data_IF_640606345949
#
_entry.id   IF_640606345949
#
_cell.length_a   1.000
_cell.length_b   1.000
_cell.length_c   1.000
_cell.angle_alpha   90.00
_cell.angle_beta   90.00
_cell.angle_gamma   90.00
#
_symmetry.space_group_name_H-M   'P 1'
#
loop_
_entity.id
_entity.type
_entity.pdbx_description
1 polymer ?
#
# COMPACT_ATOMS: atom_id res chain seq x y z
N UNK A 1 -8.99 4.48 25.53
CA UNK A 1 -9.50 5.46 25.16
C UNK A 1 -8.19 6.98 24.94
N UNK A 2 -7.87 6.58 23.26
CA UNK A 2 -6.87 7.59 23.09
C UNK A 2 -7.16 9.15 22.46
N UNK A 3 -6.52 10.21 22.81
CA UNK A 3 -6.76 11.84 22.94
C UNK A 3 -5.84 12.18 21.95
N UNK A 4 -5.82 13.20 20.77
CA UNK A 4 -4.51 12.85 19.61
C UNK A 4 -5.33 14.23 19.74
N UNK A 5 -4.42 15.11 18.19
CA UNK A 5 -4.83 16.34 17.64
C UNK A 5 -5.26 15.54 16.03
N UNK A 6 -4.34 14.87 15.82
CA UNK A 6 -5.07 14.00 14.64
C UNK A 6 -4.81 12.65 14.76
N UNK A 7 -5.84 12.16 14.32
CA UNK A 7 -5.47 10.44 13.50
C UNK A 7 -5.31 10.92 12.16
N UNK A 8 -4.23 9.83 12.22
CA UNK A 8 -3.84 9.42 10.45
C UNK A 8 -4.73 8.27 10.29
N UNK A 9 -4.79 7.86 9.05
CA UNK A 9 -5.46 6.84 8.72
C UNK A 9 -4.76 6.09 7.22
N UNK A 10 -3.88 5.37 7.16
CA UNK A 10 -2.64 4.96 6.15
C UNK A 10 -1.38 4.82 6.52
N UNK A 11 -0.25 4.11 7.15
CA UNK A 11 0.92 4.39 7.47
C UNK A 11 1.97 4.03 5.95
N UNK A 12 1.56 4.58 4.95
CA UNK A 12 2.17 5.03 3.96
C UNK A 12 3.15 5.36 3.34
N UNK A 13 4.04 5.96 2.15
CA UNK A 13 5.32 7.14 2.52
C UNK A 13 4.20 8.94 3.09
N UNK A 14 2.89 8.76 2.54
CA UNK A 14 2.12 10.09 2.63
C UNK A 14 1.45 10.22 4.09
N UNK A 15 1.68 9.25 4.37
CA UNK A 15 0.94 9.30 6.49
C UNK A 15 2.12 9.46 6.97
N UNK A 16 3.05 8.91 6.56
CA UNK A 16 4.46 9.13 7.68
C UNK A 16 5.31 10.58 7.28
N UNK A 17 5.29 10.88 5.75
CA UNK A 17 5.58 12.47 5.93
C UNK A 17 4.37 13.46 6.54
N UNK A 18 2.77 13.33 6.56
CA UNK A 18 1.90 13.89 7.29
C UNK A 18 2.37 14.11 8.93
N UNK A 19 2.65 12.87 9.34
CA UNK A 19 3.06 12.89 11.10
C UNK A 19 4.55 13.77 10.97
N UNK A 20 5.18 13.84 9.86
CA UNK A 20 6.51 15.28 10.18
C UNK A 20 6.09 16.50 9.80
N UNK A 21 4.87 16.49 9.25
CA UNK A 21 4.21 18.13 8.81
C UNK A 21 3.55 18.28 10.00
N UNK A 22 2.27 17.77 10.62
CA UNK A 22 2.06 17.76 12.32
C UNK A 22 3.05 18.45 13.20
N UNK A 23 4.32 17.25 12.97
CA UNK A 23 5.17 17.95 14.25
C UNK A 23 5.81 18.55 14.06
N UNK A 24 6.07 19.15 13.08
CA UNK A 24 6.81 20.49 12.35
C UNK A 24 5.74 21.45 13.11
N UNK A 25 4.80 21.56 13.34
CA UNK A 25 3.81 22.84 13.78
C UNK A 25 3.28 22.23 15.07
N UNK A 26 3.66 21.46 15.44
CA UNK A 26 3.23 20.88 17.36
C UNK A 26 2.10 20.47 17.32
N UNK A 27 1.76 19.70 16.38
CA UNK A 27 0.36 18.82 16.73
C UNK A 27 1.16 17.45 17.01
N UNK A 28 -0.03 16.62 17.68
CA UNK A 28 0.47 15.36 17.94
C UNK A 28 -0.42 14.33 17.09
N UNK A 29 0.02 13.65 16.31
CA UNK A 29 -0.63 12.20 15.29
C UNK A 29 -0.50 10.87 15.96
N UNK A 30 -1.41 10.23 15.87
CA UNK A 30 -1.45 8.69 16.20
C UNK A 30 -2.25 8.18 14.61
N UNK A 31 -1.16 7.13 14.28
CA UNK A 31 -1.40 6.67 13.55
C UNK A 31 -1.94 5.25 13.04
N UNK A 32 -3.00 4.64 12.29
CA UNK A 32 -3.33 4.14 12.12
C UNK A 32 -3.49 2.90 11.06
N UNK A 33 -3.13 1.82 10.82
CA UNK A 33 -3.31 0.77 9.69
C UNK A 33 -2.88 -0.90 9.79
N UNK A 34 -3.84 -0.82 8.38
CA UNK A 34 -4.62 -2.46 8.43
C UNK A 34 -3.36 -3.65 8.23
N UNK A 35 -2.23 -3.00 8.07
CA UNK A 35 -1.11 -3.86 7.34
C UNK A 35 -0.18 -3.69 8.73
N UNK A 36 0.84 -4.94 8.97
CA UNK A 36 1.21 -5.17 10.23
C UNK A 36 2.65 -4.77 10.11
N UNK A 37 2.91 -3.61 9.29
CA UNK A 37 4.10 -2.85 8.91
C UNK A 37 3.80 -1.77 8.29
N UNK A 38 5.13 -0.46 8.65
CA UNK A 38 4.92 0.95 8.14
C UNK A 38 5.43 0.84 6.62
N UNK A 39 5.08 1.80 5.87
CA UNK A 39 5.46 1.78 4.49
C UNK A 39 4.11 1.75 3.16
N UNK A 40 3.27 0.97 3.65
CA UNK A 40 1.80 0.62 2.52
C UNK A 40 2.57 0.26 1.16
N UNK A 41 2.09 0.54 -0.02
CA UNK A 41 2.67 0.15 -1.10
C UNK A 41 4.13 0.01 -1.34
N UNK A 42 5.11 0.55 -0.91
CA UNK A 42 6.21 0.88 -0.87
C UNK A 42 7.01 -0.66 -0.51
N UNK A 43 6.20 -0.73 0.92
CA UNK A 43 6.79 -1.90 1.90
C UNK A 43 5.81 -3.25 1.37
N UNK A 44 4.80 -3.34 0.50
CA UNK A 44 4.17 -4.29 0.38
C UNK A 44 4.22 -4.68 -1.39
N UNK A 45 4.42 -4.00 -2.06
CA UNK A 45 4.37 -3.91 -3.69
C UNK A 45 5.67 -3.83 -4.52
N UNK A 46 6.18 -3.12 -3.48
CA UNK A 46 7.45 -2.80 -4.43
C UNK A 46 8.93 -2.34 -3.34
N UNK A 47 9.25 -3.19 -2.43
CA UNK A 47 10.02 -2.96 -1.85
C UNK A 47 11.65 -2.50 -2.57
N UNK A 48 11.99 -3.55 -3.23
CA UNK A 48 12.99 -3.60 -4.06
C UNK A 48 13.32 -2.28 -5.49
N UNK A 49 11.82 -1.73 -5.78
CA UNK A 49 11.61 -1.81 -6.91
C UNK A 49 12.43 0.08 -6.94
N UNK A 50 13.10 0.37 -7.89
CA UNK A 50 13.56 1.82 -7.93
C UNK A 50 12.74 2.92 -8.01
N UNK A 51 12.66 3.69 -7.67
CA UNK A 51 11.84 4.97 -7.72
C UNK A 51 12.83 6.35 -7.79
N UNK A 52 12.53 7.20 -8.73
CA UNK A 52 13.45 7.94 -9.93
C UNK A 52 13.12 9.52 -9.46
N UNK A 53 10.83 9.62 -8.77
CA UNK A 53 10.32 10.78 -9.06
C UNK A 53 10.13 10.98 -7.58
N UNK A 54 11.19 11.25 -6.22
CA UNK A 54 11.38 11.85 -5.66
C UNK A 54 12.28 13.04 -5.46
N UNK A 55 11.98 14.15 -5.41
CA UNK A 55 12.70 15.49 -4.98
C UNK A 55 13.91 14.99 -4.21
N UNK A 56 15.14 15.50 -5.22
CA UNK A 56 16.24 16.35 -4.16
C UNK A 56 16.91 14.25 -4.00
N UNK A 57 16.32 13.53 -4.47
CA UNK A 57 16.88 11.71 -4.79
C UNK A 57 16.71 11.13 -5.75
N UNK A 58 17.89 10.84 -5.88
CA UNK A 58 18.38 10.65 -7.82
C UNK A 58 17.75 8.84 -8.01
N UNK A 59 17.80 8.56 -6.82
CA UNK A 59 17.38 6.99 -7.04
C UNK A 59 17.22 6.69 -5.66
N UNK A 60 15.56 5.87 -5.50
CA UNK A 60 15.76 5.26 -3.91
C UNK A 60 14.71 4.38 -4.47
N UNK A 61 14.90 3.11 -3.23
CA UNK A 61 13.87 1.68 -3.71
C UNK A 61 12.78 2.15 -2.17
N UNK A 62 11.38 1.36 -2.61
CA UNK A 62 10.35 1.95 -1.83
C UNK A 62 10.64 1.06 -0.20
N UNK A 63 11.73 0.70 -0.18
CA UNK A 63 12.05 -0.10 1.32
C UNK A 63 13.39 1.54 1.87
N UNK A 64 13.81 1.81 0.97
CA UNK A 64 14.85 2.82 1.43
C UNK A 64 14.57 4.27 1.88
N UNK A 65 12.83 4.61 0.79
CA UNK A 65 12.37 5.83 0.84
C UNK A 65 11.01 5.76 2.91
N UNK A 66 10.73 4.37 2.64
CA UNK A 66 10.34 3.99 3.99
C UNK A 66 11.18 4.33 5.17
N UNK A 67 12.07 3.79 5.12
CA UNK A 67 13.13 4.06 5.72
C UNK A 67 13.53 5.56 6.79
N UNK A 68 14.13 6.03 5.47
CA UNK A 68 14.78 7.58 5.29
C UNK A 68 13.17 8.07 6.26
N UNK A 69 11.59 8.38 6.16
CA UNK A 69 10.67 8.71 6.15
C UNK A 69 10.59 8.66 7.70
N UNK A 70 10.49 7.12 7.90
CA UNK A 70 10.41 6.60 9.56
C UNK A 70 12.21 7.97 10.40
N UNK A 71 13.09 7.88 10.19
CA UNK A 71 13.99 7.84 10.34
C UNK A 71 13.36 9.95 10.96
N UNK A 72 12.72 10.28 9.93
CA UNK A 72 12.44 11.93 9.39
C UNK A 72 11.51 12.36 10.76
N UNK A 73 10.63 11.32 10.94
CA UNK A 73 9.16 11.27 11.93
C UNK A 73 10.18 10.94 13.53
N UNK A 74 11.09 10.26 13.69
CA UNK A 74 11.28 10.14 14.97
C UNK A 74 11.84 11.04 16.58
N UNK A 75 11.70 12.34 16.11
CA UNK A 75 11.45 13.23 17.01
C UNK A 75 9.96 13.48 17.46
N UNK A 76 8.88 12.82 16.61
CA UNK A 76 7.69 13.00 17.30
C UNK A 76 6.92 12.23 18.39
N UNK A 77 7.86 11.20 18.50
CA UNK A 77 7.24 9.87 19.18
C UNK A 77 5.94 9.98 18.49
N UNK A 78 5.33 9.60 17.31
CA UNK A 78 4.10 8.94 16.62
C UNK A 78 4.04 7.41 17.31
N UNK A 79 2.73 7.51 17.62
CA UNK A 79 2.49 5.47 18.02
C UNK A 79 1.78 4.81 16.62
N UNK A 80 2.20 3.55 16.32
CA UNK A 80 1.52 3.30 15.49
C UNK A 80 0.80 1.94 15.79
N UNK A 81 -0.36 2.17 14.98
CA UNK A 81 -1.52 1.25 15.39
C UNK A 81 -1.71 0.42 14.48
N UNK A 82 -0.76 -0.66 14.09
CA UNK A 82 -0.09 -2.09 13.03
C UNK A 82 -1.57 -2.89 13.34
N UNK A 83 -1.89 -3.75 12.04
CA UNK A 83 -2.91 -4.44 11.71
C UNK A 83 -3.78 -4.55 12.44
N UNK A 84 -4.66 -2.69 12.32
CA UNK A 84 -5.60 -2.47 13.07
C UNK A 84 -6.30 -1.29 12.01
N UNK A 85 -7.43 -1.18 11.65
CA UNK A 85 -8.49 -1.16 10.70
C UNK A 85 -9.66 -0.29 11.71
N UNK A 86 -10.02 0.82 11.25
CA UNK A 86 -10.34 2.43 11.19
C UNK A 86 -11.92 1.58 10.41
N UNK A 87 -13.06 1.31 11.65
CA UNK A 87 -14.26 0.91 11.39
C UNK A 87 -15.33 1.85 11.21
N UNK A 88 -15.16 2.96 11.94
CA UNK A 88 -16.59 3.40 12.04
C UNK A 88 -15.94 4.87 13.09
N UNK A 89 -16.86 6.22 12.20
CA UNK A 89 -16.21 7.90 13.06
C UNK A 89 -17.88 8.50 13.00
N UNK A 90 -17.55 9.14 14.22
CA UNK A 90 -18.79 9.60 14.68
C UNK A 90 -18.39 11.41 15.73
N UNK A 91 -19.23 11.72 14.89
CA UNK A 91 -19.01 13.15 14.98
C UNK A 91 -19.28 13.53 16.73
N UNK A 92 -18.74 13.77 18.01
CA UNK A 92 -18.64 14.00 19.08
C UNK A 92 -18.77 15.70 19.46
N UNK A 93 -19.67 16.88 19.25
CA UNK A 93 -18.78 17.55 19.58
C UNK A 93 -18.23 18.43 18.45
N UNK A 94 -17.49 19.04 18.89
CA UNK A 94 -16.40 19.71 17.63
C UNK A 94 -15.07 18.52 17.59
N UNK A 95 -15.47 17.24 17.83
CA UNK A 95 -14.40 15.80 17.74
C UNK A 95 -14.76 14.96 16.78
N UNK A 96 -14.26 13.96 16.99
CA UNK A 96 -14.54 13.05 15.95
C UNK A 96 -14.44 11.84 17.12
N UNK A 97 -14.88 11.09 17.32
CA UNK A 97 -14.52 9.42 17.67
C UNK A 97 -15.00 8.38 16.59
N UNK A 98 -13.55 7.85 16.80
CA UNK A 98 -12.92 6.96 16.20
C UNK A 98 -12.61 5.21 16.54
N UNK A 99 -13.83 4.43 16.18
CA UNK A 99 -13.16 3.05 16.64
C UNK A 99 -12.91 1.94 15.58
N UNK A 100 -11.60 1.61 16.24
CA UNK A 100 -11.23 0.24 15.35
C UNK A 100 -11.99 -1.01 15.37
N UNK A 101 -11.49 -1.96 14.45
CA UNK A 101 -12.00 -3.35 14.65
C UNK A 101 -11.36 -4.10 15.49
N UNK A 102 -10.21 -3.29 16.37
CA UNK A 102 -10.00 -4.12 18.02
C UNK A 102 -10.72 -3.43 19.22
N UNK A 103 -11.70 -2.97 18.74
CA UNK A 103 -12.09 -1.86 19.82
C UNK A 103 -12.08 -0.92 20.30
N UNK A 104 -10.88 -0.22 19.97
CA UNK A 104 -9.81 0.63 20.09
C UNK A 104 -10.68 2.00 20.03
N UNK A 105 -10.67 3.18 20.75
CA UNK A 105 -11.42 4.29 20.73
C UNK A 105 -10.92 5.51 20.40
N UNK A 106 -10.34 6.31 19.51
CA UNK A 106 -9.65 7.74 19.66
C UNK A 106 -10.71 8.74 19.57
N UNK A 107 -10.10 9.60 20.13
CA UNK A 107 -10.86 11.29 19.73
C UNK A 107 -9.74 12.20 19.34
N UNK A 108 -10.37 13.01 18.18
CA UNK A 108 -9.74 13.84 18.03
C UNK A 108 -10.32 14.95 16.91
N UNK A 109 -9.93 16.14 16.82
CA UNK A 109 -10.71 16.98 16.01
C UNK A 109 -10.55 16.98 14.66
N UNK A 110 -9.04 16.17 14.53
CA UNK A 110 -9.35 15.78 13.14
C UNK A 110 -8.90 14.77 12.47
N UNK A 111 -9.15 14.22 11.48
CA UNK A 111 -8.40 12.75 10.63
C UNK A 111 -7.78 13.00 9.58
N UNK A 112 -6.86 12.29 9.25
CA UNK A 112 -6.43 12.73 7.84
C UNK A 112 -6.13 11.11 6.89
N UNK A 113 -7.19 10.98 5.88
CA UNK A 113 -6.92 9.33 5.27
C UNK A 113 -5.92 9.75 4.15
N UNK A 114 -5.19 9.14 4.46
CA UNK A 114 -3.92 8.50 3.95
C UNK A 114 -3.71 6.79 3.22
N UNK A 115 -4.92 6.70 3.27
CA UNK A 115 -5.66 4.95 2.67
C UNK A 115 -4.54 4.22 1.34
N UNK A 116 -4.07 5.42 0.88
CA UNK A 116 -3.63 5.07 -0.72
C UNK A 116 -5.01 4.69 -1.37
N UNK A 117 -4.80 3.38 -1.65
CA UNK A 117 -5.81 3.05 -2.85
C UNK A 117 -6.88 2.10 -1.94
N UNK A 118 -7.12 2.06 -0.66
CA UNK A 118 -7.87 1.33 0.10
C UNK A 118 -6.61 0.07 0.63
N UNK A 119 -7.57 -1.03 1.18
CA UNK A 119 -7.20 -2.09 2.04
C UNK A 119 -6.77 -3.26 0.52
N UNK A 120 -5.28 -2.83 0.34
CA UNK A 120 -4.55 -3.94 -0.64
C UNK A 120 -5.34 -5.25 -0.77
N UNK A 121 -6.60 -6.66 -1.35
CA UNK A 121 -6.64 -7.63 -1.38
C UNK A 121 -6.03 -8.04 -2.89
N UNK A 122 -5.49 -8.77 -3.15
CA UNK A 122 -4.64 -9.57 -4.11
C UNK A 122 -6.19 -9.94 -4.89
N UNK A 123 -6.29 -10.20 -6.36
CA UNK A 123 -7.16 -10.78 -6.94
C UNK A 123 -6.88 -11.96 -6.75
N UNK A 124 -7.82 -12.79 -5.90
CA UNK A 124 -7.53 -14.47 -6.06
C UNK A 124 -7.99 -15.26 -7.33
N UNK A 125 -7.04 -16.03 -6.92
CA UNK A 125 -7.76 -17.44 -8.35
C UNK A 125 -9.28 -17.33 -8.06
N UNK A 126 -10.08 -17.37 -9.18
CA UNK A 126 -11.72 -17.37 -10.06
C UNK A 126 -11.88 -19.31 -9.49
N UNK A 127 -11.46 -20.10 -8.09
CA UNK A 127 -11.63 -21.01 -8.24
C UNK A 127 -11.35 -21.23 -6.47
N UNK A 128 -13.00 -21.46 -5.95
CA UNK A 128 -13.44 -21.42 -4.77
C UNK A 128 -12.55 -22.61 -4.19
N UNK A 129 -11.99 -23.73 -4.34
CA UNK A 129 -11.21 -24.46 -3.82
C UNK A 129 -9.89 -24.06 -3.95
N UNK A 130 -9.24 -23.26 -4.65
CA UNK A 130 -8.18 -22.46 -3.86
C UNK A 130 -8.03 -21.99 -3.07
N UNK A 131 -9.13 -21.46 -1.96
CA UNK A 131 -9.36 -20.81 -0.60
C UNK A 131 -8.64 -21.87 0.11
N UNK A 132 -8.90 -23.08 0.05
CA UNK A 132 -8.71 -24.32 0.84
C UNK A 132 -7.04 -24.02 1.67
N UNK A 133 -5.89 -23.93 0.22
CA UNK A 133 -4.91 -24.35 0.19
C UNK A 133 -4.19 -22.64 0.33
N UNK A 134 -4.80 -21.47 0.74
CA UNK A 134 -4.39 -20.21 0.89
C UNK A 134 -3.49 -20.38 1.70
N UNK A 135 -2.43 -19.18 2.21
CA UNK A 135 -1.06 -19.80 3.06
C UNK A 135 0.08 -20.95 3.76
N UNK A 136 -1.09 -22.49 2.64
CA UNK A 136 0.15 -23.26 2.53
C UNK A 136 0.19 -23.88 1.21
N UNK A 137 -0.33 -23.39 0.01
CA UNK A 137 0.04 -23.82 -1.06
C UNK A 137 -0.24 -22.82 -2.48
N UNK A 138 -1.13 -21.70 -1.56
CA UNK A 138 -1.27 -20.90 -2.34
C UNK A 138 -1.33 -19.43 -2.14
N UNK A 139 -0.49 -18.94 -3.07
CA UNK A 139 -0.07 -17.73 -2.80
C UNK A 139 -0.48 -16.33 -3.67
N UNK A 140 -0.72 -15.14 -2.64
CA UNK A 140 -0.75 -14.07 -3.53
C UNK A 140 0.23 -13.20 -3.19
N UNK A 141 1.33 -13.02 -2.80
CA UNK A 141 2.49 -12.44 -2.36
C UNK A 141 3.50 -13.43 -1.69
N UNK A 142 4.50 -12.78 -1.77
CA UNK A 142 5.72 -13.45 -1.27
C UNK A 142 6.73 -12.85 -0.12
N UNK A 143 6.99 -13.02 1.09
CA UNK A 143 7.49 -12.56 2.25
C UNK A 143 9.19 -13.40 2.10
N UNK A 144 9.01 -14.42 1.76
CA UNK A 144 10.51 -15.10 2.20
C UNK A 144 10.61 -15.82 1.20
N UNK A 145 11.09 -15.71 -0.06
CA UNK A 145 11.89 -16.30 -1.22
C UNK A 145 12.43 -17.92 -1.16
N UNK A 146 13.14 -17.62 0.36
CA UNK A 146 13.55 -18.75 0.58
C UNK A 146 12.63 -20.36 0.62
N UNK A 147 11.49 -19.78 1.54
CA UNK A 147 10.70 -20.55 1.53
C UNK A 147 10.02 -21.62 0.63
N UNK A 148 10.29 -20.99 -0.98
CA UNK A 148 10.21 -21.71 -2.58
C UNK A 148 11.06 -22.92 -2.28
N UNK A 149 12.35 -22.96 -2.21
CA UNK A 149 13.67 -23.09 -2.64
C UNK A 149 13.73 -24.46 -3.44
N UNK A 150 14.04 -24.90 -4.15
CA UNK A 150 14.23 -26.57 -4.47
C UNK A 150 12.65 -27.25 -4.68
N UNK A 151 11.45 -26.19 -4.97
CA UNK A 151 10.29 -26.35 -5.46
C UNK A 151 9.80 -26.25 -6.65
N UNK A 152 8.28 -26.86 -6.88
CA UNK A 152 7.52 -26.69 -8.04
C UNK A 152 6.98 -25.63 -8.32
N UNK A 153 6.83 -24.55 -8.85
CA UNK A 153 6.48 -23.28 -8.39
C UNK A 153 5.28 -23.18 -9.84
N UNK A 154 4.14 -23.01 -9.87
CA UNK A 154 3.34 -22.20 -10.84
C UNK A 154 2.95 -20.99 -10.42
N UNK A 155 3.53 -19.33 -11.66
CA UNK A 155 3.16 -18.57 -11.65
C UNK A 155 2.21 -18.00 -12.21
N UNK A 156 1.06 -17.48 -11.95
CA UNK A 156 0.03 -16.85 -12.50
C UNK A 156 -0.01 -15.09 -12.89
N UNK A 157 0.37 -15.00 -14.28
CA UNK A 157 0.28 -13.07 -14.14
C UNK A 157 0.82 -12.90 -15.42
N UNK A 158 0.87 -11.52 -15.81
CA UNK A 158 1.69 -11.35 -17.33
C UNK A 158 2.16 -9.67 -17.18
N UNK A 159 2.09 -9.34 -15.91
CA UNK A 159 2.83 -8.08 -15.37
C UNK A 159 3.87 -8.23 -14.65
N UNK A 160 4.57 -6.50 -14.29
CA UNK A 160 5.48 -7.05 -13.97
C UNK A 160 6.11 -7.78 -12.54
N UNK A 161 4.84 -7.60 -11.88
CA UNK A 161 5.24 -8.80 -10.95
C UNK A 161 5.54 -10.08 -10.91
N UNK A 162 4.70 -10.86 -11.68
CA UNK A 162 5.21 -12.49 -12.29
C UNK A 162 6.14 -12.32 -13.09
N UNK A 163 6.59 -11.21 -13.59
CA UNK A 163 7.65 -11.45 -13.91
C UNK A 163 9.07 -11.27 -13.54
N UNK A 164 8.87 -10.84 -12.45
CA UNK A 164 9.85 -10.48 -12.15
C UNK A 164 10.58 -11.54 -10.46
N UNK A 165 9.23 -12.26 -10.64
CA UNK A 165 9.24 -13.26 -9.77
C UNK A 165 9.51 -14.64 -10.00
N UNK A 166 9.11 -14.50 -11.60
CA UNK A 166 9.63 -15.54 -12.41
C UNK A 166 10.89 -15.78 -12.46
N UNK A 167 11.26 -14.63 -13.00
CA UNK A 167 12.91 -14.90 -12.91
C UNK A 167 13.73 -14.82 -11.69
N UNK A 168 13.29 -14.45 -10.72
CA UNK A 168 13.39 -14.48 -8.99
C UNK A 168 14.03 -15.92 -9.04
N UNK A 169 12.80 -16.77 -8.51
CA UNK A 169 12.44 -17.68 -8.24
C UNK A 169 13.19 -18.98 -9.34
N UNK A 170 13.09 -18.80 -10.43
CA UNK A 170 13.70 -19.55 -11.35
C UNK A 170 15.42 -19.92 -10.72
N UNK A 171 16.17 -19.25 -9.91
CA UNK A 171 17.65 -19.56 -10.13
C UNK A 171 17.64 -20.77 -8.93
N UNK A 172 16.79 -21.12 -7.88
CA UNK A 172 16.85 -21.88 -6.77
C UNK A 172 16.01 -23.09 -7.39
N UNK A 173 14.64 -23.07 -8.16
CA UNK A 173 13.44 -23.27 -8.44
C UNK A 173 12.54 -24.10 -9.76
N UNK A 174 12.15 -24.92 -10.08
CA UNK A 174 11.14 -25.50 -11.19
C UNK A 174 10.39 -24.27 -11.32
N UNK A 175 9.77 -23.33 -12.87
CA UNK A 175 9.10 -22.24 -12.52
C UNK A 175 8.46 -22.36 -13.55
N UNK A 176 6.64 -22.30 -13.77
CA UNK A 176 5.80 -22.21 -14.94
C UNK A 176 5.39 -21.17 -14.74
N UNK A 177 5.53 -20.04 -16.02
CA UNK A 177 5.19 -19.27 -15.75
C UNK A 177 3.47 -19.33 -16.61
N UNK A 178 2.37 -19.16 -16.51
CA UNK A 178 1.23 -18.65 -16.99
C UNK A 178 0.23 -17.34 -16.95
N UNK A 179 0.49 -17.32 -18.05
CA UNK A 179 -0.76 -16.48 -18.68
C UNK A 179 -1.60 -16.44 -19.68
N UNK A 180 -2.68 -15.84 -19.29
CA UNK A 180 -4.02 -16.13 -19.81
C UNK A 180 -3.69 -15.65 -21.27
N UNK A 181 -3.27 -14.61 -21.57
CA UNK A 181 -2.84 -13.96 -23.14
C UNK A 181 -1.60 -14.97 -23.74
N UNK A 182 -1.54 -14.42 -24.80
CA UNK A 182 -0.14 -14.84 -25.89
C UNK A 182 1.00 -13.39 -25.47
N UNK A 183 0.24 -11.87 -25.38
CA UNK A 183 1.60 -11.44 -24.85
C UNK A 183 1.31 -11.07 -23.40
N UNK A 184 2.49 -10.50 -22.66
CA UNK A 184 2.69 -10.02 -21.63
C UNK A 184 2.69 -8.76 -21.22
N UNK A 185 2.34 -7.83 -20.75
CA UNK A 185 1.82 -6.58 -20.41
C UNK A 185 3.59 -5.84 -19.18
N UNK A 186 4.44 -6.68 -18.72
CA UNK A 186 5.07 -6.01 -17.84
C UNK A 186 6.40 -5.35 -18.86
N UNK A 187 7.53 -4.55 -17.97
CA UNK A 187 7.97 -4.14 -19.27
C UNK A 187 8.93 -4.77 -20.27
N UNK A 188 9.53 -4.30 -21.26
CA UNK A 188 9.93 -4.80 -22.27
C UNK A 188 11.68 -5.70 -21.69
N UNK A 189 12.01 -5.30 -20.72
CA UNK A 189 13.45 -6.03 -20.23
C UNK A 189 12.82 -7.18 -19.34
N UNK A 190 11.31 -6.78 -18.55
CA UNK A 190 11.31 -7.96 -18.39
C UNK A 190 10.70 -9.72 -18.88
N UNK A 191 9.87 -8.68 -19.91
CA UNK A 191 9.52 -9.98 -21.15
C UNK A 191 10.37 -10.34 -21.75
N UNK A 192 11.70 -9.54 -22.39
CA UNK A 192 12.81 -10.25 -23.18
C UNK A 192 13.50 -11.61 -22.06
N UNK A 193 13.59 -11.07 -20.44
CA UNK A 193 14.32 -12.52 -19.57
C UNK A 193 14.13 -13.68 -19.37
N UNK A 194 12.23 -13.48 -19.05
CA UNK A 194 11.46 -14.23 -19.26
C UNK A 194 11.72 -15.04 -20.16
N UNK A 195 11.41 -14.84 -21.63
CA UNK A 195 11.64 -15.49 -22.69
C UNK A 195 13.29 -15.55 -23.31
N UNK A 196 14.30 -15.32 -22.58
CA UNK A 196 15.28 -15.80 -22.52
C UNK A 196 15.54 -17.05 -21.70
N UNK A 197 15.05 -16.77 -20.32
CA UNK A 197 15.09 -18.42 -19.61
C UNK A 197 14.24 -19.27 -19.70
N UNK A 198 13.33 -19.09 -20.78
CA UNK A 198 12.40 -19.86 -21.57
C UNK A 198 13.43 -20.94 -22.72
N UNK A 199 13.57 -20.11 -23.33
CA UNK A 199 15.10 -20.49 -24.45
C UNK A 199 15.95 -21.41 -23.83
N UNK A 200 16.61 -21.02 -22.64
CA UNK A 200 17.49 -21.73 -22.07
C UNK A 200 16.97 -22.66 -20.99
N UNK A 201 15.68 -23.12 -21.17
CA UNK A 201 15.14 -24.75 -19.90
C UNK A 201 14.94 -23.99 -18.93
N UNK A 202 15.33 -22.98 -18.29
CA UNK A 202 15.18 -22.40 -16.99
C UNK A 202 13.92 -22.38 -16.57
N UNK A 203 12.91 -21.68 -17.10
CA UNK A 203 11.22 -21.56 -17.28
C UNK A 203 11.13 -22.55 -18.11
N UNK A 204 9.32 -22.72 -17.93
CA UNK A 204 8.41 -23.19 -18.57
C UNK A 204 7.24 -21.99 -19.04
N UNK A 205 6.88 -21.76 -19.92
CA UNK A 205 5.64 -20.73 -20.23
C UNK A 205 4.74 -21.30 -21.03
N UNK A 206 3.68 -21.26 -20.59
CA UNK A 206 2.74 -21.90 -21.07
C UNK A 206 1.46 -20.13 -20.86
N UNK A 207 1.08 -20.17 -22.05
CA UNK A 207 0.48 -19.37 -23.05
C UNK A 207 -0.43 -19.07 -23.84
N UNK A 208 -1.45 -19.34 -24.77
CA UNK A 208 -2.39 -18.43 -23.92
C UNK A 208 -3.57 -19.63 -22.17
N UNK A 209 -3.00 -19.40 -21.36
CA UNK A 209 -3.75 -20.68 -20.30
C UNK A 209 -4.24 -19.76 -19.32
N UNK A 210 -5.49 -20.56 -18.69
CA UNK A 210 -6.01 -19.93 -17.44
C UNK A 210 -6.08 -21.24 -16.60
N UNK A 211 -6.11 -20.91 -15.10
CA UNK A 211 -6.29 -22.12 -14.06
C UNK A 211 -7.63 -22.91 -14.49
N UNK A 212 -7.66 -23.92 -14.22
CA UNK A 212 -9.29 -24.81 -15.11
C UNK A 212 -9.38 -25.45 -13.49
N UNK A 213 -8.43 -26.02 -12.71
CA UNK A 213 -8.89 -27.11 -11.26
C UNK A 213 -7.63 -27.11 -10.79
N UNK A 214 -7.52 -27.30 -9.34
CA UNK A 214 -6.46 -27.94 -8.42
C UNK A 214 -6.37 -28.89 -8.22
N UNK A 215 -5.61 -30.17 -8.29
CA UNK A 215 -5.68 -30.79 -7.86
C UNK A 215 -4.68 -31.65 -6.17
N UNK A 216 -4.87 -32.50 -5.24
CA UNK A 216 -4.67 -32.46 -3.50
C UNK A 216 -5.38 -32.33 -3.06
N UNK A 217 -4.55 -32.92 -1.76
CA UNK A 217 -5.75 -33.52 -0.57
C UNK A 217 -5.48 -32.12 0.83
N UNK A 218 -4.48 -32.16 1.44
CA UNK A 218 -4.40 -31.41 2.18
C UNK A 218 -2.96 -30.31 1.16
N UNK A 219 -2.57 -30.38 0.22
CA UNK A 219 -1.45 -29.65 -0.32
C UNK A 219 -1.72 -29.77 -1.81
N UNK A 220 -1.20 -29.02 -2.87
CA UNK A 220 -1.56 -28.87 -3.79
C UNK A 220 -0.70 -29.67 -4.56
N UNK A 221 -0.84 -31.14 -5.38
CA UNK A 221 -0.12 -31.82 -6.21
C UNK A 221 0.52 -31.35 -7.70
N UNK A 222 -1.00 -30.96 -8.07
CA UNK A 222 -1.47 -30.45 -9.65
C UNK A 222 -2.26 -29.73 -9.71
N UNK A 223 -1.96 -28.49 -10.97
CA UNK A 223 -3.14 -28.13 -11.29
C UNK A 223 -3.41 -28.68 -13.04
N UNK A 224 -4.67 -28.27 -13.12
CA UNK A 224 -5.42 -28.43 -14.54
C UNK A 224 -5.34 -27.17 -15.17
N UNK A 225 -4.58 -26.41 -16.06
CA UNK A 225 -4.69 -25.26 -16.95
C UNK A 225 -5.38 -25.79 -18.14
N UNK A 226 -6.13 -24.79 -19.03
CA UNK A 226 -7.27 -24.78 -19.97
C UNK A 226 -7.03 -23.47 -21.10
N UNK A 227 -6.77 -23.46 -22.41
CA UNK A 227 -7.01 -22.65 -23.02
C UNK A 227 -8.22 -22.31 -23.51
N UNK A 228 -8.51 -21.08 -24.11
CA UNK A 228 -9.67 -20.23 -24.97
C UNK A 228 -10.01 -21.37 -25.89
N UNK A 229 -9.52 -22.24 -26.58
CA UNK A 229 -9.76 -23.57 -27.13
C UNK A 229 -10.40 -25.02 -26.46
N UNK A 230 -9.94 -24.48 -25.41
CA UNK A 230 -10.23 -26.14 -24.53
C UNK A 230 -9.63 -26.78 -24.78
N UNK A 231 -8.23 -26.98 -24.92
CA UNK A 231 -7.02 -27.80 -24.76
C UNK A 231 -6.73 -27.70 -23.12
N UNK A 232 -6.47 -28.75 -22.99
CA UNK A 232 -6.37 -29.22 -21.21
C UNK A 232 -4.90 -29.41 -20.97
N UNK A 233 -4.04 -29.17 -20.15
CA UNK A 233 -2.57 -29.51 -19.52
C UNK A 233 -2.72 -29.53 -17.81
N UNK A 234 -2.07 -30.44 -17.70
CA UNK A 234 -2.02 -30.93 -16.23
C UNK A 234 -0.50 -31.00 -16.32
N UNK A 235 -0.21 -30.00 -14.73
CA UNK A 235 0.80 -29.42 -14.41
C UNK A 235 1.45 -29.47 -12.62
N UNK A 236 2.63 -30.67 -12.49
CA UNK A 236 2.47 -31.50 -11.34
C UNK A 236 3.61 -29.69 -10.58
N UNK A 237 2.82 -29.28 -9.12
CA UNK A 237 3.70 -28.06 -8.43
C UNK A 237 3.35 -28.49 -7.83
N UNK A 238 4.24 -28.10 -6.07
CA UNK A 238 4.05 -28.40 -4.82
C UNK A 238 3.33 -26.75 -4.40
N UNK A 239 3.49 -25.27 -4.90
CA UNK A 239 2.56 -24.04 -4.65
C UNK A 239 2.59 -23.54 -6.37
N UNK A 240 1.25 -22.53 -6.04
CA UNK A 240 0.69 -21.82 -6.97
C UNK A 240 0.67 -19.85 -6.30
N UNK A 241 0.84 -18.84 -7.28
CA UNK A 241 1.94 -18.11 -7.16
C UNK A 241 0.47 -16.99 -7.82
N UNK A 242 -0.59 -16.34 -7.54
CA UNK A 242 -1.21 -15.19 -8.24
C UNK A 242 -0.88 -13.95 -8.09
N UNK A 243 -0.54 -13.36 -9.28
CA UNK A 243 0.23 -11.95 -8.96
C UNK A 243 -0.89 -11.44 -10.26
N UNK A 244 -2.31 -11.43 -10.20
CA UNK A 244 -3.54 -10.91 -11.13
C UNK A 244 -3.33 -9.23 -10.43
N UNK A 245 -2.39 -8.94 -9.77
CA UNK A 245 -2.88 -7.42 -9.26
C UNK A 245 -4.02 -7.25 -8.35
N UNK A 246 -3.90 -5.88 -7.33
CA UNK A 246 -4.67 -5.94 -6.28
C UNK A 246 -5.97 -5.35 -7.10
N UNK A 247 -7.42 -5.69 -5.75
CA UNK A 247 -8.92 -4.72 -6.03
C UNK A 247 -8.86 -3.78 -4.89
N UNK A 248 -9.12 -2.60 -5.41
CA UNK A 248 -8.74 -1.35 -4.30
C UNK A 248 -10.29 -1.92 -3.66
N UNK A 249 -10.11 -1.68 -2.52
CA UNK A 249 -11.02 -1.93 -1.62
C UNK A 249 -11.63 -0.57 -0.74
N UNK A 250 -12.39 0.33 -0.74
CA UNK A 250 -12.24 1.39 0.56
C UNK A 250 -12.60 0.85 1.84
N UNK A 251 -13.40 -0.52 2.00
CA UNK A 251 -13.63 -0.93 3.07
C UNK A 251 -14.79 -0.07 3.69
N UNK A 252 -14.87 -0.03 4.92
CA UNK A 252 -15.68 0.94 5.57
C UNK A 252 -15.22 2.33 5.26
N UNK A 253 -14.76 2.80 4.50
CA UNK A 253 -14.53 4.44 4.18
C UNK A 253 -15.71 4.73 3.56
N UNK A 254 -16.04 3.29 2.66
CA UNK A 254 -17.09 3.48 1.84
C UNK A 254 -18.31 4.65 2.68
N UNK A 255 -18.19 3.15 3.91
CA UNK A 255 -19.84 3.70 4.76
C UNK A 255 -19.38 4.66 5.92
N UNK A 256 -18.63 5.66 5.40
CA UNK A 256 -18.90 6.81 6.55
C UNK A 256 -19.12 8.26 5.86
N UNK A 257 -19.90 7.79 4.84
CA UNK A 257 -21.11 9.19 4.45
C UNK A 257 -20.12 10.07 3.65
N UNK A 258 -19.22 10.28 3.37
CA UNK A 258 -18.10 10.75 2.72
C UNK A 258 -19.09 10.66 1.06
N UNK A 259 -18.81 12.19 0.53
CA UNK A 259 -18.98 11.91 -0.82
C UNK A 259 -18.09 11.22 -1.74
N UNK A 260 -18.20 10.67 -2.57
CA UNK A 260 -17.30 9.75 -3.03
C UNK A 260 -17.24 9.91 -4.55
N UNK A 261 -16.05 10.41 -5.60
CA UNK A 261 -16.52 10.10 -7.21
C UNK A 261 -15.54 8.67 -7.26
N UNK A 262 -16.47 7.90 -7.91
CA UNK A 262 -16.39 6.70 -7.75
C UNK A 262 -15.41 5.74 -6.79
N UNK A 263 -14.22 5.50 -6.79
CA UNK A 263 -13.71 4.88 -5.57
C UNK A 263 -12.40 6.35 -5.18
N UNK A 264 -12.60 7.73 -5.05
CA UNK A 264 -11.59 8.13 -4.42
C UNK A 264 -12.72 9.62 -3.90
N UNK A 265 -12.07 10.36 -2.56
CA UNK A 265 -12.36 10.93 -1.77
C UNK A 265 -12.41 12.35 -2.54
N UNK A 266 -13.36 13.61 -3.30
CA UNK A 266 -13.38 14.66 -3.75
C UNK A 266 -12.50 15.55 -2.38
N UNK A 267 -11.56 16.88 -2.65
CA UNK A 267 -11.19 17.28 -1.51
C UNK A 267 -11.62 19.07 -2.23
N UNK A 268 -11.15 19.90 -1.31
CA UNK A 268 -10.90 20.99 -1.44
C UNK A 268 -9.17 21.18 -1.75
N UNK A 269 -8.81 21.74 -2.74
CA UNK A 269 -7.30 22.15 -3.13
C UNK A 269 -6.67 22.99 -1.98
N UNK A 270 -7.36 23.96 -1.67
CA UNK A 270 -6.65 24.91 -0.29
C UNK A 270 -5.97 23.92 1.15
N UNK A 271 -6.79 23.00 1.61
CA UNK A 271 -6.24 22.36 2.60
C UNK A 271 -6.49 20.92 2.42
N UNK A 272 -7.25 20.09 1.40
CA UNK A 272 -7.56 18.44 1.47
C UNK A 272 -8.40 18.34 2.23
N UNK A 273 -9.16 19.13 2.69
CA UNK A 273 -10.56 18.60 3.63
C UNK A 273 -11.80 18.21 2.72
N UNK A 274 -12.30 16.96 2.72
CA UNK A 274 -13.72 16.22 1.86
C UNK A 274 -15.00 17.50 2.23
N UNK A 275 -15.85 16.58 1.76
CA UNK A 275 -17.10 17.66 2.31
C UNK A 275 -17.56 17.52 3.94
N UNK A 276 -16.47 16.80 4.37
CA UNK A 276 -16.91 16.80 5.97
C UNK A 276 -15.63 17.52 7.12
N UNK A 277 -16.35 18.39 7.70
CA UNK A 277 -14.98 19.31 8.55
C UNK A 277 -14.34 18.40 9.50
N UNK A 278 -13.26 18.29 9.83
CA UNK A 278 -12.15 17.90 10.10
C UNK A 278 -11.86 16.67 9.76
N UNK A 279 -12.35 16.22 8.44
CA UNK A 279 -11.85 15.09 7.84
C UNK A 279 -11.62 15.63 6.80
N UNK A 280 -9.96 15.14 6.62
CA UNK A 280 -9.03 15.40 5.19
C UNK A 280 -8.60 13.80 4.46
N UNK A 281 -8.56 14.05 3.09
CA UNK A 281 -8.23 13.11 2.43
C UNK A 281 -6.65 13.31 1.32
N UNK A 282 -5.09 13.03 1.41
CA UNK A 282 -4.15 12.64 1.05
C UNK A 282 -4.07 11.72 0.15
N UNK A 283 -3.13 11.81 -1.02
CA UNK A 283 -2.07 10.42 -1.42
C UNK A 283 -3.35 10.03 -2.66
N UNK A 284 -3.02 8.62 -2.88
CA UNK A 284 -4.19 8.09 -4.09
C UNK A 284 -5.35 8.20 -3.84
N UNK A 285 -6.09 8.53 -2.91
CA UNK A 285 -7.46 7.70 -2.29
C UNK A 285 -8.26 9.27 -2.46
N UNK A 286 -7.61 10.57 -2.24
CA UNK A 286 -8.18 11.93 -2.67
C UNK A 286 -8.47 12.00 -4.57
N UNK A 287 -8.97 12.93 -4.74
CA UNK A 287 -9.31 13.33 -5.83
C UNK A 287 -9.69 14.99 -6.25
N UNK A 288 -9.33 15.63 -7.21
CA UNK A 288 -9.15 16.94 -7.49
C UNK A 288 -8.72 17.23 -8.63
N UNK A 289 -9.21 18.46 -9.42
CA UNK A 289 -9.18 18.42 -11.12
C UNK A 289 -7.57 18.51 -10.87
N UNK A 290 -6.88 17.89 -11.58
CA UNK A 290 -4.97 17.73 -11.99
C UNK A 290 -4.48 16.95 -10.80
N UNK A 291 -5.09 16.25 -10.54
CA UNK A 291 -4.55 15.30 -9.20
C UNK A 291 -3.66 14.17 -10.49
N UNK A 292 -2.58 13.83 -9.79
CA UNK A 292 -1.28 12.72 -10.08
C UNK A 292 -1.24 12.35 -8.92
N UNK A 293 -1.29 10.57 -9.43
CA UNK A 293 -0.74 9.98 -8.21
C UNK A 293 0.78 9.59 -8.19
N UNK A 294 1.16 10.57 -7.56
CA UNK A 294 2.64 10.62 -7.29
C UNK A 294 2.75 10.86 -5.67
N UNK A 295 4.10 10.33 -5.22
CA UNK A 295 3.97 10.26 -3.95
C UNK A 295 4.72 11.52 -4.12
N UNK A 296 5.15 12.69 -4.75
CA UNK A 296 5.20 14.02 -4.58
C UNK A 296 4.01 14.25 -4.40
N UNK A 297 3.21 14.40 -4.91
CA UNK A 297 2.10 15.28 -5.13
C UNK A 297 1.12 15.17 -3.90
N UNK A 298 1.39 13.76 -3.20
CA UNK A 298 0.67 13.59 -1.75
C UNK A 298 1.46 14.07 -0.90
N UNK A 299 2.68 14.48 -1.34
CA UNK A 299 3.94 15.18 0.21
C UNK A 299 3.45 16.70 0.39
N UNK A 300 2.93 16.79 -1.01
CA UNK A 300 2.31 18.69 -0.97
C UNK A 300 0.99 18.97 -0.31
N UNK A 301 0.04 17.80 -0.39
CA UNK A 301 -1.03 17.79 -0.28
C UNK A 301 -1.33 17.37 1.54
N UNK A 302 -0.47 16.64 1.59
CA UNK A 302 -0.17 16.47 3.72
C UNK A 302 0.54 17.50 4.12
N UNK A 303 1.69 18.57 3.46
CA UNK A 303 1.91 20.04 3.96
C UNK A 303 0.85 20.63 3.96
N UNK A 304 -0.51 20.61 3.22
CA UNK A 304 -1.63 21.15 3.55
C UNK A 304 -2.28 21.13 4.55
N UNK A 305 -2.89 19.71 4.60
CA UNK A 305 -3.98 19.28 5.27
C UNK A 305 -3.42 19.63 6.85
N UNK A 306 -2.35 19.51 6.99
CA UNK A 306 -1.28 19.70 8.68
C UNK A 306 -2.35 21.03 8.89
N UNK A 307 -1.59 21.56 7.53
CA UNK A 307 -2.21 23.17 8.43
C UNK A 307 -3.79 23.18 8.89
N UNK A 308 -4.47 22.57 8.06
CA UNK A 308 -5.95 22.31 7.58
C UNK A 308 -6.25 22.11 9.30
N UNK A 309 -5.60 21.42 9.83
CA UNK A 309 -5.63 20.74 11.17
C UNK A 309 -5.20 21.25 12.04
N UNK A 310 -4.49 22.35 11.83
CA UNK A 310 -4.09 23.19 12.90
C UNK A 310 -4.96 24.20 13.48
N UNK A 311 -5.81 24.67 12.19
CA UNK A 311 -7.21 25.30 12.67
C UNK A 311 -8.07 24.95 14.04
N UNK A 312 -8.06 23.60 13.58
CA UNK A 312 -9.12 22.39 13.98
C UNK A 312 -8.35 21.95 15.54
N UNK A 313 -7.66 21.88 15.55
CA UNK A 313 -6.40 21.30 17.29
C UNK A 313 -6.12 22.49 17.81
N UNK A 314 -6.18 23.87 17.70
CA UNK A 314 -6.15 24.77 18.07
C UNK A 314 -6.78 26.40 17.93
N UNK A 315 -8.07 25.98 17.84
CA UNK A 315 -9.07 27.25 17.28
C UNK A 315 -8.89 28.51 18.11
N UNK A 316 -7.91 28.47 19.37
CA UNK A 316 -7.74 29.73 19.88
C UNK A 316 -6.18 30.79 19.36
N UNK A 317 -5.59 29.75 18.54
CA UNK A 317 -4.47 29.94 18.12
C UNK A 317 -4.19 30.29 16.66
N UNK A 318 -3.32 31.65 16.82
CA UNK A 318 -2.99 32.15 15.25
C UNK A 318 -2.26 31.33 14.26
N UNK A 319 -2.27 30.49 13.55
CA UNK A 319 -0.87 30.11 12.98
C UNK A 319 0.15 30.89 11.89
N UNK A 320 1.19 30.52 12.59
CA UNK A 320 2.27 31.33 11.89
C UNK A 320 3.72 30.57 11.33
N UNK A 321 3.23 30.58 9.59
CA UNK A 321 3.99 29.99 9.24
C UNK A 321 5.09 30.55 9.37
N UNK A 322 6.62 29.60 9.63
CA UNK A 322 7.55 29.70 10.23
C UNK A 322 8.63 28.72 9.76
N UNK A 323 9.78 29.56 9.16
CA UNK A 323 10.32 28.28 8.28
C UNK A 323 11.57 27.45 9.06
N UNK A 324 11.96 26.29 8.46
CA UNK A 324 12.29 25.32 9.01
C UNK A 324 13.77 25.66 9.29
N UNK A 325 14.67 26.39 8.39
CA UNK A 325 15.85 26.93 8.58
C UNK A 325 16.47 28.02 9.92
N UNK A 326 15.14 28.88 10.33
CA UNK A 326 15.23 30.23 11.04
C UNK A 326 14.60 29.59 12.57
N UNK A 327 13.58 28.89 12.30
CA UNK A 327 12.57 28.90 13.53
C UNK A 327 13.02 27.95 14.58
N UNK A 328 13.54 28.68 15.67
CA UNK A 328 14.14 27.86 16.83
C UNK A 328 12.63 27.27 17.89
N UNK A 329 11.67 27.42 17.41
CA UNK A 329 10.66 26.01 17.67
C UNK A 329 10.46 24.91 17.35
N UNK A 330 10.48 24.84 15.79
CA UNK A 330 10.88 24.06 15.22
C UNK A 330 12.78 23.35 15.48
N UNK A 331 13.17 23.81 15.50
CA UNK A 331 14.84 23.28 15.92
C UNK A 331 14.75 22.24 16.88
N UNK A 332 13.78 23.18 18.22
CA UNK A 332 13.52 22.35 19.44
C UNK A 332 12.85 21.03 19.55
N UNK A 333 11.46 21.28 18.83
CA UNK A 333 10.45 19.97 18.34
C UNK A 333 11.51 18.44 17.62
N UNK A 334 12.11 19.27 16.87
CA UNK A 334 13.33 18.01 15.66
C UNK A 334 14.32 18.00 16.54
N UNK A 335 14.61 18.01 17.90
CA UNK A 335 15.46 17.74 19.22
C UNK A 335 17.13 18.87 18.83
N UNK A 336 17.21 19.21 17.98
CA UNK A 336 18.14 20.26 17.44
C UNK A 336 18.80 21.09 18.74
N UNK A 337 19.82 20.94 18.49
CA UNK A 337 20.62 22.12 19.30
C UNK A 337 20.80 23.09 18.60
N UNK A 338 20.87 24.71 19.52
CA UNK A 338 20.52 26.10 18.83
C UNK A 338 22.06 26.29 18.69
N UNK A 339 22.33 26.19 17.41
CA UNK A 339 23.76 27.13 16.74
C UNK A 339 23.57 28.54 16.64
#
# INVERSE_FOLDING_TARGET
MITTDVLIIGAGPIGLFAVQQLGLIGLKAEVVDNLDKVGGQCSELYPDKPIYDIPAISECTGETLTKNLIKQIEPFNTNFHLSERVEKLAKEGTKWKITTNKKKVFIAPSIIIAGGVGSFEPRKFPLKEAEKFENSSVFYSIRDKKYFDKKKICIFGGGDSALDWSIELSKNSKVVLVHRRSEFRGTPKNVEAVKKLEKDGKIQIETPYQINSIEGDDKIEAIIIKDDEGKIKKIDTDYILGFFGLVMKLGPIAEWGLNLDKKHIPVSTENFQTDKEGIFAIGDICTYPGKLKLILSGFHEGALAARGCFKLARPDEKYRFEYTTTSKKIHQRLGKKQT
#
